data_IF_947992852491
#
_entry.id   IF_947992852491
#
_cell.length_a   1.000
_cell.length_b   1.000
_cell.length_c   1.000
_cell.angle_alpha   90.00
_cell.angle_beta   90.00
_cell.angle_gamma   90.00
#
_symmetry.space_group_name_H-M   'P 1'
#
loop_
_entity.id
_entity.type
_entity.pdbx_description
1 polymer ?
#
# COMPACT_ATOMS: atom_id res chain seq x y z
N UNK A 1 50.23 -6.02 -33.60
CA UNK A 1 49.83 -6.39 -31.93
C UNK A 1 50.10 -5.50 -30.92
N UNK A 2 50.28 -4.01 -31.00
CA UNK A 2 50.34 -3.47 -30.37
C UNK A 2 49.28 -2.21 -29.92
N UNK A 3 47.71 -2.63 -30.69
CA UNK A 3 46.50 -1.56 -30.92
C UNK A 3 45.22 -2.65 -29.92
N UNK A 4 45.65 -3.83 -29.89
CA UNK A 4 44.75 -4.55 -29.09
C UNK A 4 45.19 -4.28 -27.45
N UNK A 5 46.19 -3.98 -27.49
CA UNK A 5 46.54 -3.71 -25.90
C UNK A 5 46.27 -2.40 -25.09
N UNK A 6 46.19 -1.50 -25.97
CA UNK A 6 46.04 -0.02 -26.32
C UNK A 6 44.02 0.23 -25.71
N UNK A 7 43.28 -0.81 -26.63
CA UNK A 7 41.85 -0.82 -26.45
C UNK A 7 41.39 -1.45 -25.38
N UNK A 8 42.30 -2.77 -24.88
CA UNK A 8 41.89 -3.00 -23.36
C UNK A 8 41.71 -2.05 -22.22
N UNK A 9 42.76 -1.10 -22.20
CA UNK A 9 42.81 -0.28 -21.16
C UNK A 9 42.01 1.01 -21.06
N UNK A 10 41.44 1.15 -22.10
CA UNK A 10 40.40 1.94 -22.31
C UNK A 10 39.19 1.86 -21.92
N UNK A 11 39.00 0.49 -21.96
CA UNK A 11 37.42 -0.10 -21.84
C UNK A 11 37.70 -0.59 -20.20
N UNK A 12 39.04 -0.82 -19.48
CA UNK A 12 38.93 -0.73 -18.17
C UNK A 12 38.52 0.26 -17.50
N UNK A 13 39.04 1.96 -18.02
CA UNK A 13 39.28 3.13 -17.28
C UNK A 13 37.20 3.72 -17.57
N UNK A 14 36.99 2.88 -18.51
CA UNK A 14 35.53 3.38 -18.79
C UNK A 14 34.63 3.04 -17.42
N UNK A 15 34.81 1.70 -17.25
CA UNK A 15 34.07 0.54 -16.50
C UNK A 15 34.16 0.78 -15.02
N UNK A 16 35.19 1.99 -14.72
CA UNK A 16 35.72 2.27 -13.21
C UNK A 16 35.06 3.53 -13.24
N UNK A 17 34.83 4.42 -14.13
CA UNK A 17 34.12 5.90 -14.39
C UNK A 17 32.27 5.68 -14.00
N UNK A 18 31.44 4.15 -13.97
CA UNK A 18 30.85 4.05 -13.77
C UNK A 18 30.11 3.96 -12.80
N UNK A 19 31.10 3.68 -11.46
CA UNK A 19 31.08 3.41 -9.95
C UNK A 19 31.18 4.64 -8.76
N UNK A 20 31.30 5.80 -9.73
CA UNK A 20 31.33 7.25 -9.34
C UNK A 20 29.94 7.88 -9.30
N UNK A 21 28.83 7.24 -9.43
CA UNK A 21 27.30 7.78 -9.57
C UNK A 21 27.24 8.27 -8.13
N UNK A 22 28.36 9.21 -7.91
CA UNK A 22 27.49 10.99 -7.17
C UNK A 22 26.28 10.49 -6.10
N UNK A 23 26.85 9.94 -4.70
CA UNK A 23 26.04 10.53 -3.61
C UNK A 23 25.56 11.75 -4.22
N UNK A 24 24.11 11.89 -4.40
CA UNK A 24 24.32 13.56 -4.68
C UNK A 24 23.89 14.16 -3.01
N UNK A 25 24.73 14.85 -2.62
CA UNK A 25 24.15 15.51 -1.49
C UNK A 25 22.91 16.03 -1.09
N UNK A 26 21.82 15.15 -0.48
CA UNK A 26 20.54 16.23 -0.71
C UNK A 26 20.76 17.44 0.34
N UNK A 27 20.85 18.48 -0.14
CA UNK A 27 20.37 19.93 0.46
C UNK A 27 18.67 19.41 0.34
N UNK A 28 18.49 18.85 1.83
CA UNK A 28 17.36 19.06 2.96
C UNK A 28 16.93 19.80 3.83
N UNK A 29 16.03 21.19 3.56
CA UNK A 29 15.86 21.92 4.79
C UNK A 29 14.78 21.31 5.44
N UNK A 30 14.66 21.71 6.62
CA UNK A 30 13.05 21.02 7.49
C UNK A 30 11.89 21.86 6.98
N UNK A 31 11.17 21.37 7.48
CA UNK A 31 9.64 21.58 6.74
C UNK A 31 8.48 21.15 7.55
N UNK A 32 7.32 22.25 7.65
CA UNK A 32 6.45 21.90 8.63
C UNK A 32 6.20 23.17 9.75
N UNK A 33 5.69 23.30 10.56
CA UNK A 33 5.06 24.20 11.88
C UNK A 33 6.33 23.75 12.74
N UNK A 34 6.90 25.07 13.08
CA UNK A 34 8.36 25.05 13.95
C UNK A 34 9.66 23.69 13.25
N UNK A 35 9.73 23.54 11.97
CA UNK A 35 10.96 22.94 11.43
C UNK A 35 10.79 21.23 11.80
N UNK A 36 9.66 21.05 12.44
CA UNK A 36 9.60 19.37 13.10
C UNK A 36 9.89 18.06 11.65
N UNK A 37 9.99 18.09 10.91
CA UNK A 37 9.94 17.48 9.47
C UNK A 37 11.25 17.83 9.13
N UNK A 38 12.40 16.53 9.28
CA UNK A 38 13.90 17.42 8.95
C UNK A 38 14.44 15.76 8.43
N UNK A 39 15.43 15.91 8.01
CA UNK A 39 16.50 15.25 7.61
C UNK A 39 16.39 15.04 6.13
N UNK A 40 16.84 14.26 5.21
CA UNK A 40 16.82 13.32 3.98
C UNK A 40 15.21 13.51 3.67
N UNK A 41 15.14 13.73 1.81
CA UNK A 41 14.01 13.15 1.70
C UNK A 41 13.33 12.12 1.84
N UNK A 42 14.04 11.13 2.04
CA UNK A 42 13.63 9.64 2.25
C UNK A 42 13.20 9.65 3.79
N UNK A 43 14.19 10.07 4.74
CA UNK A 43 13.34 10.17 6.68
C UNK A 43 12.47 11.01 6.36
N UNK A 44 11.96 11.98 5.55
CA UNK A 44 10.99 12.41 5.99
C UNK A 44 9.60 11.92 5.42
N UNK A 45 9.84 10.97 4.18
CA UNK A 45 8.71 10.84 3.85
C UNK A 45 8.36 8.93 4.55
N UNK A 46 9.50 8.84 5.00
CA UNK A 46 9.65 7.57 6.30
C UNK A 46 8.63 8.53 7.48
N UNK A 47 9.09 9.02 8.16
CA UNK A 47 7.58 9.91 9.08
C UNK A 47 6.92 10.31 8.47
N UNK A 48 6.72 10.65 7.16
CA UNK A 48 4.70 11.06 7.10
C UNK A 48 4.58 9.73 6.21
N UNK A 49 5.17 8.71 6.22
CA UNK A 49 4.45 7.35 6.31
C UNK A 49 4.11 6.49 7.51
N UNK A 50 4.81 7.02 8.53
CA UNK A 50 4.05 6.65 10.48
C UNK A 50 3.50 6.63 10.52
N UNK A 51 3.15 8.26 10.60
CA UNK A 51 2.44 9.39 10.67
C UNK A 51 0.63 8.74 9.84
N UNK A 52 0.81 8.05 9.07
CA UNK A 52 -0.41 7.43 8.02
C UNK A 52 -1.07 6.04 8.76
N UNK A 53 -0.16 5.43 9.70
CA UNK A 53 0.16 4.47 10.84
C UNK A 53 -0.46 2.96 10.12
N UNK A 54 -0.12 2.74 9.05
CA UNK A 54 -0.06 1.34 8.07
C UNK A 54 -1.44 1.23 8.34
N UNK A 55 -1.21 -0.27 8.67
CA UNK A 55 -2.48 -0.75 9.15
C UNK A 55 -4.09 -0.55 10.23
N UNK A 56 -2.63 0.33 11.46
CA UNK A 56 -3.81 1.13 12.71
C UNK A 56 -5.35 1.31 12.86
N UNK A 57 -4.36 2.72 11.45
CA UNK A 57 -5.66 3.22 10.90
C UNK A 57 -7.11 2.62 10.42
N UNK A 58 -6.40 1.86 9.35
CA UNK A 58 -7.22 1.08 8.36
C UNK A 58 -8.01 -0.36 9.39
N UNK A 59 -7.62 -0.50 10.33
CA UNK A 59 -8.06 -1.92 11.10
C UNK A 59 -9.74 -0.74 11.87
N UNK A 60 -9.25 0.41 12.51
CA UNK A 60 -10.82 1.46 12.99
C UNK A 60 -11.76 0.98 11.58
N UNK A 61 -11.35 1.54 10.06
CA UNK A 61 -12.20 1.53 9.32
C UNK A 61 -12.81 0.11 8.89
N UNK A 62 -11.88 -1.12 9.06
CA UNK A 62 -12.32 -2.42 8.39
C UNK A 62 -13.63 -3.09 9.63
N UNK A 63 -13.61 -2.46 11.13
CA UNK A 63 -14.37 -2.25 12.03
C UNK A 63 -15.69 -1.31 11.89
N UNK A 64 -15.32 -0.72 11.31
CA UNK A 64 -16.65 -0.02 10.89
C UNK A 64 -17.13 -0.17 9.91
N UNK A 65 -16.76 -0.98 9.07
CA UNK A 65 -17.45 -0.95 7.59
C UNK A 65 -17.80 -2.53 7.91
N UNK A 66 -16.81 -3.57 8.53
CA UNK A 66 -17.88 -4.74 8.96
C UNK A 66 -18.79 -4.85 9.79
N UNK A 67 -18.86 -3.58 10.72
CA UNK A 67 -20.25 -3.80 11.52
C UNK A 67 -21.30 -2.95 10.60
N UNK A 68 -21.27 -2.07 9.93
CA UNK A 68 -21.88 -1.78 8.99
C UNK A 68 -23.04 -2.71 8.08
N UNK A 69 -21.67 -3.36 7.19
CA UNK A 69 -22.24 -4.93 6.78
C UNK A 69 -23.07 -5.70 7.45
N UNK A 70 -22.51 -5.84 8.64
CA UNK A 70 -23.93 -7.00 9.87
C UNK A 70 -24.67 -6.46 9.99
N UNK A 71 -25.33 -5.51 10.16
CA UNK A 71 -26.29 -4.39 10.61
C UNK A 71 -27.21 -4.31 8.95
N UNK A 72 -26.99 -3.80 8.05
CA UNK A 72 -27.39 -3.77 6.61
C UNK A 72 -27.69 -5.11 6.46
N UNK A 73 -26.94 -6.16 6.07
CA UNK A 73 -27.59 -7.73 6.08
C UNK A 73 -28.31 -8.04 7.01
N UNK A 74 -28.59 -7.59 8.03
CA UNK A 74 -29.53 -7.63 9.31
C UNK A 74 -31.09 -7.17 8.74
N UNK A 75 -30.92 -5.62 8.36
CA UNK A 75 -32.01 -5.08 7.77
C UNK A 75 -32.59 -5.16 6.28
N UNK A 76 -31.46 -6.31 6.05
CA UNK A 76 -32.35 -6.67 4.55
C UNK A 76 -31.79 -5.42 3.35
N UNK A 77 -31.16 -4.67 4.10
CA UNK A 77 -30.67 -3.27 2.78
C UNK A 77 -29.49 -3.99 2.07
N UNK A 78 -29.54 -4.84 1.48
CA UNK A 78 -29.04 -5.43 0.43
C UNK A 78 -28.02 -4.24 -0.16
N UNK A 79 -28.34 -3.28 -0.68
CA UNK A 79 -27.55 -1.96 -1.46
C UNK A 79 -26.37 -1.39 -0.56
N UNK A 80 -27.25 -1.33 0.66
CA UNK A 80 -26.00 -0.64 1.44
C UNK A 80 -24.84 -1.60 1.62
N UNK A 81 -25.28 -2.85 2.29
CA UNK A 81 -24.39 -4.19 2.32
C UNK A 81 -23.67 -3.93 1.09
N UNK A 82 -23.58 -4.06 0.05
CA UNK A 82 -22.94 -4.63 -0.68
C UNK A 82 -21.94 -3.17 -1.17
N UNK A 83 -22.56 -2.10 -0.48
CA UNK A 83 -21.30 -0.85 -0.41
C UNK A 83 -20.13 -1.18 0.75
N UNK A 84 -21.26 -1.15 1.52
CA UNK A 84 -20.25 -1.88 2.87
C UNK A 84 -19.08 -2.70 2.33
N UNK A 85 -19.76 -3.88 1.82
CA UNK A 85 -18.59 -4.42 1.25
C UNK A 85 -17.53 -4.37 0.32
N UNK A 86 -18.15 -3.43 -0.41
CA UNK A 86 -16.94 -3.00 -1.42
C UNK A 86 -15.75 -1.84 -0.79
N UNK A 87 -16.54 -1.19 0.31
CA UNK A 87 -15.57 -0.23 0.92
C UNK A 87 -14.73 -1.16 2.13
N UNK A 88 -14.82 -2.43 2.18
CA UNK A 88 -14.62 -3.16 3.42
C UNK A 88 -13.28 -3.43 2.49
N UNK A 89 -13.42 -4.37 1.61
CA UNK A 89 -12.70 -4.67 0.30
C UNK A 89 -10.91 -3.78 0.38
N UNK A 90 -11.28 -2.65 -0.14
CA UNK A 90 -10.30 -1.29 -0.48
C UNK A 90 -9.54 -1.10 0.92
N UNK A 91 -10.37 -1.40 1.67
CA UNK A 91 -9.60 -0.70 3.25
C UNK A 91 -8.28 -1.94 3.39
N UNK A 92 -9.26 -3.01 3.20
CA UNK A 92 -8.23 -4.11 3.47
C UNK A 92 -7.01 -4.01 2.56
N UNK A 93 -7.03 -3.79 1.34
CA UNK A 93 -6.08 -3.92 0.49
C UNK A 93 -5.27 -2.55 0.42
N UNK A 94 -5.74 -1.75 0.93
CA UNK A 94 -4.78 -0.37 1.25
C UNK A 94 -4.24 -0.50 2.42
N UNK A 95 -4.46 -1.11 3.13
CA UNK A 95 -3.53 -1.85 4.48
C UNK A 95 -2.26 -2.42 4.37
N UNK A 96 -3.18 -3.46 3.49
CA UNK A 96 -1.79 -4.86 2.96
C UNK A 96 -0.84 -4.38 2.10
N UNK A 97 -1.21 -3.16 1.13
CA UNK A 97 -0.26 -2.58 0.46
C UNK A 97 1.06 -1.78 1.75
N UNK A 98 0.39 -1.13 2.25
CA UNK A 98 1.34 -0.94 3.72
C UNK A 98 1.80 -1.31 4.72
N UNK A 99 1.30 -2.15 4.76
CA UNK A 99 2.03 -3.83 5.75
C UNK A 99 1.85 -5.25 4.76
N UNK A 100 2.69 -5.50 3.95
CA UNK A 100 3.00 -6.55 3.13
C UNK A 100 2.74 -7.88 3.82
N UNK A 101 3.62 -7.96 4.86
CA UNK A 101 4.32 -8.75 6.13
C UNK A 101 2.70 -9.65 6.83
N UNK A 102 1.57 -8.69 6.47
CA UNK A 102 0.17 -9.27 7.02
C UNK A 102 -0.55 -9.52 6.02
N UNK A 103 -0.09 -9.76 5.05
CA UNK A 103 -0.97 -10.23 3.64
C UNK A 103 -1.74 -11.51 3.76
N UNK A 104 -0.83 -12.61 4.73
CA UNK A 104 -1.34 -13.98 5.09
C UNK A 104 -2.31 -14.50 6.26
N UNK A 105 -2.25 -13.09 7.06
CA UNK A 105 -3.55 -13.15 7.76
C UNK A 105 -5.24 -12.82 6.89
N UNK A 106 -4.86 -12.33 6.08
CA UNK A 106 -5.76 -11.61 5.49
C UNK A 106 -6.30 -12.25 4.12
N UNK A 107 -5.88 -13.10 3.37
CA UNK A 107 -5.60 -14.10 2.71
C UNK A 107 -7.31 -14.72 2.45
N UNK A 108 -7.33 -15.49 3.31
CA UNK A 108 -8.62 -16.15 3.37
C UNK A 108 -10.37 -16.00 3.20
N UNK A 109 -9.99 -14.08 4.25
CA UNK A 109 -11.33 -13.32 4.02
C UNK A 109 -11.09 -12.63 2.65
N UNK A 110 -9.81 -12.47 2.17
CA UNK A 110 -10.28 -11.75 0.93
C UNK A 110 -10.45 -12.80 -0.53
N UNK A 111 -10.32 -14.05 -0.31
CA UNK A 111 -10.32 -15.15 -1.59
C UNK A 111 -11.03 -15.74 -1.04
N UNK A 112 -11.64 -16.08 -0.09
CA UNK A 112 -13.16 -16.88 -0.04
C UNK A 112 -13.69 -16.15 0.52
N UNK A 113 -13.97 -15.67 1.69
CA UNK A 113 -15.19 -14.77 2.30
C UNK A 113 -15.44 -13.69 1.66
N UNK A 114 -14.90 -12.69 0.88
CA UNK A 114 -15.68 -12.13 0.84
C UNK A 114 -16.33 -12.17 -0.91
N UNK A 115 -15.32 -12.62 -1.97
CA UNK A 115 -16.27 -12.96 -3.25
C UNK A 115 -17.57 -14.47 -2.47
N UNK A 116 -17.66 -15.06 -1.50
CA UNK A 116 -19.00 -15.69 -0.87
C UNK A 116 -20.27 -14.47 -0.36
N UNK A 117 -19.48 -13.34 0.01
CA UNK A 117 -20.48 -12.47 0.85
C UNK A 117 -20.61 -11.97 -0.94
N UNK A 118 -20.20 -11.40 -1.84
CA UNK A 118 -20.60 -10.82 -2.69
C UNK A 118 -21.55 -11.64 -3.91
N UNK A 119 -21.59 -12.85 -3.86
CA UNK A 119 -22.35 -13.74 -4.26
C UNK A 119 -23.83 -13.84 -3.46
N UNK A 120 -23.75 -13.92 -2.57
CA UNK A 120 -24.76 -14.14 -1.55
C UNK A 120 -25.75 -12.62 -1.68
N UNK A 121 -25.20 -11.25 -1.73
CA UNK A 121 -25.89 -10.16 -1.57
C UNK A 121 -26.40 -9.98 -3.02
N UNK A 122 -25.75 -10.41 -3.92
CA UNK A 122 -26.23 -10.35 -6.00
C UNK A 122 -27.52 -11.12 -5.76
N UNK A 123 -27.33 -12.51 -4.68
CA UNK A 123 -28.65 -13.02 -5.11
C UNK A 123 -29.95 -12.86 -4.25
N UNK A 124 -29.44 -11.94 -3.11
CA UNK A 124 -30.70 -11.15 -2.55
C UNK A 124 -31.40 -10.21 -3.09
N UNK A 125 -30.17 -9.32 -3.68
CA UNK A 125 -30.94 -8.40 -4.49
C UNK A 125 -31.65 -8.29 -5.86
N UNK A 126 -31.41 -9.65 -6.49
CA UNK A 126 -31.85 -10.78 -7.85
C UNK A 126 -33.27 -10.82 -7.69
N UNK A 127 -33.68 -11.09 -6.11
CA UNK A 127 -34.94 -11.94 -5.83
C UNK A 127 -35.52 -11.01 -4.39
N UNK A 128 -35.99 -9.83 -4.53
CA UNK A 128 -36.97 -9.25 -3.94
C UNK A 128 -38.33 -10.00 -3.82
N UNK A 129 -38.12 -10.28 -2.59
CA UNK A 129 -39.47 -11.01 -1.86
C UNK A 129 -40.87 -10.72 -2.56
#
# INVERSE_FOLDING_TARGET
MKHFTLTAWAAALLLAASCSQSSSEEKSSAVGLDGWLSGTTEEKFEEVAEQLQGFSTTMVEVSYRYSELYWAAMDENWGYAEHQLEHLEEAIELGLKRRPLRAASAEDFMEVNIPEMEASSQGKIRRPF
#
